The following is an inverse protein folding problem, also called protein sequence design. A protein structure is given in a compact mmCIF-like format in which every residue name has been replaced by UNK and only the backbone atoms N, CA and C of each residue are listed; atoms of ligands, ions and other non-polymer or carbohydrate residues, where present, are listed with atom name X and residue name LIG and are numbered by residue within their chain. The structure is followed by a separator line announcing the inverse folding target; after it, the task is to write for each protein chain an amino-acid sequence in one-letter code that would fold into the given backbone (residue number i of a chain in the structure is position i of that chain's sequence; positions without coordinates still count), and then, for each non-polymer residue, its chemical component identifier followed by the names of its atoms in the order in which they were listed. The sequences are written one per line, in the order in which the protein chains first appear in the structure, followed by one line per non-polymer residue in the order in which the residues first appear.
data_IF_262528839707
#
_entry.id   IF_262528839707
#
_cell.length_a   1.000
_cell.length_b   1.000
_cell.length_c   1.000
_cell.angle_alpha   90.00
_cell.angle_beta   90.00
_cell.angle_gamma   90.00
#
_symmetry.space_group_name_H-M   'P 1'
#
loop_
_entity.id
_entity.type
_entity.pdbx_description
1 polymer ?
#
# COMPACT_ATOMS: atom_id res chain seq x y z
N UNK A 1 -5.61 3.42 5.97
CA UNK A 1 -5.60 3.63 7.71
C UNK A 1 -3.91 4.16 7.81
N UNK A 2 -3.86 4.39 8.92
CA UNK A 2 -1.99 4.62 8.98
C UNK A 2 -1.84 5.09 10.50
N UNK A 3 -1.09 4.26 10.87
CA UNK A 3 -0.25 4.91 12.40
C UNK A 3 0.91 6.12 12.90
N UNK A 4 0.16 7.30 12.91
CA UNK A 4 1.37 8.37 13.01
C UNK A 4 2.44 8.30 14.17
N UNK A 5 3.26 9.00 13.88
CA UNK A 5 4.48 9.17 14.81
C UNK A 5 4.49 9.00 16.54
N UNK A 6 3.27 9.01 16.72
CA UNK A 6 2.81 9.18 18.25
C UNK A 6 2.44 7.93 18.79
N UNK A 7 1.78 6.66 17.64
CA UNK A 7 1.43 5.60 17.78
C UNK A 7 -0.35 5.67 18.00
N UNK A 8 -0.41 6.42 17.47
CA UNK A 8 -2.17 6.46 17.11
C UNK A 8 -2.48 6.09 16.04
N UNK A 9 -3.81 5.35 15.90
CA UNK A 9 -4.13 5.11 14.60
C UNK A 9 -5.81 6.00 13.95
N UNK A 10 -4.79 6.01 12.78
CA UNK A 10 -6.10 6.91 12.16
C UNK A 10 -6.55 6.00 11.07
N UNK A 11 -7.73 5.84 11.54
CA UNK A 11 -8.94 4.86 10.12
C UNK A 11 -10.33 5.73 9.90
N UNK A 12 -10.62 5.12 8.45
CA UNK A 12 -12.02 5.88 7.78
C UNK A 12 -13.30 4.91 8.06
N UNK A 13 -13.98 5.18 8.32
CA UNK A 13 -15.49 4.23 8.09
C UNK A 13 -16.45 5.42 7.62
N UNK A 14 -17.73 4.99 6.85
CA UNK A 14 -18.60 5.88 5.94
C UNK A 14 -18.24 6.94 6.21
N UNK A 15 -17.49 7.57 5.58
CA UNK A 15 -17.32 9.15 5.50
C UNK A 15 -16.84 9.54 6.67
N UNK A 16 -16.84 9.10 7.71
CA UNK A 16 -16.07 9.36 9.05
C UNK A 16 -15.03 8.96 9.70
N UNK A 17 -13.03 10.13 9.57
CA UNK A 17 -12.69 9.62 10.14
C UNK A 17 -12.19 9.59 11.67
N UNK A 18 -11.48 8.07 12.07
CA UNK A 18 -11.01 8.28 13.55
C UNK A 18 -10.12 7.97 13.95
N UNK A 19 -9.27 9.28 15.12
CA UNK A 19 -8.22 9.14 15.43
C UNK A 19 -8.51 8.11 17.07
N UNK A 20 -7.51 6.87 16.81
CA UNK A 20 -7.81 6.14 18.15
C UNK A 20 -6.70 6.00 18.49
N UNK A 21 -6.32 6.10 19.60
CA UNK A 21 -5.36 6.22 20.92
C UNK A 21 -5.53 4.67 21.30
N UNK A 22 -4.49 3.28 21.26
CA UNK A 22 -4.81 2.14 21.95
C UNK A 22 -4.57 2.25 23.08
N UNK A 23 -5.31 1.22 23.77
CA UNK A 23 -4.59 1.18 25.11
C UNK A 23 -3.28 0.76 25.43
N UNK A 24 -2.73 0.70 26.80
CA UNK A 24 -1.15 0.41 26.98
C UNK A 24 -1.21 -1.13 26.99
N UNK A 25 -2.01 -1.90 26.31
CA UNK A 25 -2.02 -3.42 25.95
C UNK A 25 -2.59 -3.77 25.00
N UNK A 26 -2.83 -2.55 24.03
CA UNK A 26 -2.63 -2.46 22.67
C UNK A 26 -4.39 -2.99 21.88
N UNK A 27 -5.36 -2.61 23.10
CA UNK A 27 -6.40 -2.70 22.44
C UNK A 27 -7.58 -1.69 21.90
N UNK A 28 -8.52 -2.06 21.12
CA UNK A 28 -9.18 -0.97 20.58
C UNK A 28 -10.58 -0.68 22.00
N UNK A 29 -10.89 0.27 22.16
CA UNK A 29 -12.19 0.47 23.13
C UNK A 29 -12.54 1.53 22.50
N UNK A 30 -13.98 2.09 23.02
CA UNK A 30 -14.80 3.31 22.16
C UNK A 30 -14.39 4.23 23.20
N UNK A 31 -13.82 3.99 24.03
CA UNK A 31 -12.94 5.13 25.33
C UNK A 31 -11.99 5.70 24.24
N UNK A 32 -11.26 4.57 23.46
CA UNK A 32 -9.96 4.75 22.19
C UNK A 32 -10.16 5.73 21.09
N UNK A 33 -11.41 6.47 21.32
CA UNK A 33 -11.30 7.20 20.20
C UNK A 33 -10.81 8.92 20.54
N UNK A 34 -10.06 9.18 20.22
CA UNK A 34 -9.78 10.82 20.56
C UNK A 34 -10.35 11.53 19.89
N UNK A 35 -10.39 11.29 18.24
CA UNK A 35 -11.04 12.86 17.71
C UNK A 35 -11.78 11.78 16.47
N UNK A 36 -12.85 12.41 16.35
CA UNK A 36 -13.41 12.05 15.05
C UNK A 36 -13.70 13.22 13.99
N UNK A 37 -14.02 13.08 12.93
CA UNK A 37 -13.58 14.08 11.74
C UNK A 37 -14.83 13.43 10.94
N UNK A 38 -15.80 13.82 10.49
CA UNK A 38 -17.28 13.43 9.37
C UNK A 38 -16.63 14.23 8.35
N UNK A 39 -16.69 13.86 7.46
CA UNK A 39 -16.23 14.46 6.19
C UNK A 39 -18.08 14.50 5.38
N UNK A 40 -18.25 13.58 4.55
CA UNK A 40 -19.54 13.81 3.96
C UNK A 40 -20.12 11.95 4.15
N UNK A 41 -21.14 12.13 4.19
CA UNK A 41 -21.49 10.65 3.89
C UNK A 41 -21.86 9.61 2.46
N UNK A 42 -21.14 8.96 2.59
CA UNK A 42 -20.91 7.92 1.21
C UNK A 42 -19.48 8.48 0.76
N UNK A 43 -18.74 9.11 1.51
CA UNK A 43 -17.24 8.97 0.90
C UNK A 43 -16.34 7.82 1.17
N UNK A 44 -15.87 6.60 0.27
CA UNK A 44 -15.18 5.86 0.58
C UNK A 44 -13.38 6.35 0.31
N UNK A 45 -12.78 5.67 2.23
CA UNK A 45 -11.38 6.32 1.88
C UNK A 45 -10.52 5.24 1.56
N UNK A 46 -9.56 5.09 0.36
CA UNK A 46 -9.03 4.49 0.00
C UNK A 46 -7.58 3.87 0.35
N UNK A 47 -7.06 5.25 0.98
CA UNK A 47 -5.62 5.03 1.62
C UNK A 47 -5.46 6.47 2.77
N UNK A 48 -4.09 6.37 3.51
CA UNK A 48 -4.64 7.57 4.46
C UNK A 48 -3.05 7.74 4.66
N UNK A 49 -2.46 8.72 4.81
CA UNK A 49 -1.16 8.85 5.36
C UNK A 49 -1.41 10.49 6.48
N UNK A 50 -0.90 9.86 7.79
CA UNK A 50 -0.54 10.65 8.79
C UNK A 50 0.88 11.24 9.40
N UNK A 51 1.24 12.10 9.07
CA UNK A 51 2.57 12.74 8.99
C UNK A 51 2.49 14.23 9.84
N UNK A 52 3.30 14.52 11.08
CA UNK A 52 3.09 15.72 11.46
C UNK A 52 1.90 16.11 11.31
N UNK A 53 2.03 17.42 11.29
CA UNK A 53 0.65 18.48 11.23
C UNK A 53 -0.27 18.11 10.55
N UNK A 54 -0.36 16.95 9.88
CA UNK A 54 -1.44 16.79 7.96
C UNK A 54 -1.49 15.22 8.42
N UNK A 55 -3.04 15.18 7.52
CA UNK A 55 -3.28 13.90 7.17
C UNK A 55 -4.45 13.85 5.59
N UNK A 56 -3.33 13.08 4.98
CA UNK A 56 -3.63 13.23 3.33
C UNK A 56 -4.59 11.77 3.40
N UNK A 57 -5.68 12.08 2.85
CA UNK A 57 -6.56 11.17 2.60
C UNK A 57 -7.27 10.99 1.00
N UNK A 58 -6.58 9.57 0.51
CA UNK A 58 -7.27 9.15 -0.82
C UNK A 58 -8.83 8.57 -0.53
N UNK A 59 -9.51 9.16 -1.77
CA UNK A 59 -10.35 9.20 -1.38
C UNK A 59 -11.03 8.78 -2.79
N UNK A 60 -12.33 8.22 -3.34
CA UNK A 60 -12.91 8.08 -4.81
C UNK A 60 -13.55 9.38 -5.43
N UNK A 61 -13.60 10.44 -4.75
CA UNK A 61 -13.46 11.71 -4.98
C UNK A 61 -12.51 12.79 -5.49
N UNK A 62 -11.31 12.68 -4.87
CA UNK A 62 -10.28 13.32 -4.46
C UNK A 62 -9.21 12.84 -3.72
N UNK A 63 -8.65 13.64 -3.19
CA UNK A 63 -7.50 14.04 -2.40
C UNK A 63 -7.90 14.87 -1.36
N UNK A 64 -8.18 14.87 -0.26
CA UNK A 64 -7.95 15.63 0.82
C UNK A 64 -7.03 15.71 1.79
N UNK A 65 -6.47 16.67 2.00
CA UNK A 65 -5.24 17.45 2.91
C UNK A 65 -6.17 18.15 4.48
N UNK A 66 -5.73 17.64 5.48
CA UNK A 66 -6.35 17.50 6.87
C UNK A 66 -5.11 18.10 7.42
N UNK A 67 -5.20 19.94 8.33
CA UNK A 67 -4.28 20.53 8.93
C UNK A 67 -4.94 20.19 10.22
N UNK A 68 -3.89 19.67 11.52
CA UNK A 68 -4.32 19.17 12.61
C UNK A 68 -4.20 20.26 13.35
N UNK A 69 -3.35 21.28 12.95
CA UNK A 69 -3.46 22.43 13.92
C UNK A 69 -3.92 23.49 13.98
N UNK A 70 -5.13 23.55 12.84
CA UNK A 70 -6.00 24.71 12.38
C UNK A 70 -7.44 24.40 12.12
N UNK A 71 -7.36 22.86 11.81
CA UNK A 71 -8.70 22.30 11.67
C UNK A 71 -9.09 22.01 9.96
N UNK A 72 -8.13 22.66 9.19
CA UNK A 72 -8.77 23.35 8.10
C UNK A 72 -8.66 21.90 7.03
N UNK A 73 -9.47 22.02 5.95
CA UNK A 73 -9.61 20.91 4.99
C UNK A 73 -9.64 21.57 3.30
N UNK A 74 -8.93 20.91 2.70
CA UNK A 74 -8.63 21.54 1.42
C UNK A 74 -8.96 19.84 0.71
N UNK A 75 -9.68 19.94 -0.29
CA UNK A 75 -9.69 19.01 -1.47
C UNK A 75 -8.94 19.41 -2.78
N UNK A 76 -8.77 18.39 -3.51
CA UNK A 76 -7.92 18.35 -4.52
C UNK A 76 -8.31 17.86 -5.79
N UNK A 77 -8.86 18.18 -6.82
CA UNK A 77 -9.57 17.25 -7.52
C UNK A 77 -8.94 17.66 -9.31
N UNK A 78 -9.64 16.32 -10.10
CA UNK A 78 -9.08 16.63 -10.96
C UNK A 78 -9.54 17.63 -12.11
N UNK A 79 -8.81 18.76 -12.85
CA UNK A 79 -9.33 19.36 -13.94
C UNK A 79 -8.97 19.24 -15.00
N UNK A 80 -9.61 18.72 -15.88
CA UNK A 80 -9.29 18.66 -17.49
C UNK A 80 -8.47 19.88 -18.16
N UNK A 81 -8.82 21.02 -17.99
CA UNK A 81 -7.94 21.97 -18.37
C UNK A 81 -6.71 22.81 -17.79
N UNK A 82 -6.56 22.06 -15.85
CA UNK A 82 -5.66 22.34 -15.17
C UNK A 82 -4.79 21.13 -15.27
N UNK A 83 -3.46 20.98 -16.37
CA UNK A 83 -2.45 19.70 -16.25
C UNK A 83 -1.87 19.66 -14.60
N UNK A 84 -1.98 20.67 -14.25
CA UNK A 84 -0.92 20.34 -12.55
C UNK A 84 -2.43 20.30 -11.50
N UNK A 85 -3.32 19.85 -11.95
CA UNK A 85 -4.25 18.82 -11.17
C UNK A 85 -4.46 17.32 -10.93
N UNK A 86 -5.18 17.10 -9.98
CA UNK A 86 -5.30 15.40 -10.32
C UNK A 86 -4.89 14.92 -11.40
N UNK A 87 -4.51 13.54 -11.72
CA UNK A 87 -4.70 13.03 -12.89
C UNK A 87 -6.31 12.65 -13.14
N UNK A 88 -7.05 12.32 -12.02
CA UNK A 88 -7.97 11.14 -11.82
C UNK A 88 -8.66 11.67 -10.53
N UNK A 89 -9.54 11.92 -9.88
CA UNK A 89 -10.56 11.87 -8.98
C UNK A 89 -10.27 10.60 -7.78
N UNK A 90 -10.40 9.17 -8.64
CA UNK A 90 -10.38 8.53 -8.07
C UNK A 90 -8.85 8.12 -7.32
N UNK A 91 -8.18 8.15 -6.25
CA UNK A 91 -7.66 7.67 -5.93
C UNK A 91 -7.05 6.33 -5.27
N UNK A 92 -6.30 5.65 -5.07
CA UNK A 92 -5.79 4.32 -5.18
C UNK A 92 -4.89 3.73 -4.15
N UNK A 93 -4.00 5.10 -3.56
CA UNK A 93 -3.03 4.53 -3.07
C UNK A 93 -2.67 5.88 -2.87
N UNK A 94 -0.93 6.09 -1.18
CA UNK A 94 -0.50 6.97 -1.23
C UNK A 94 0.72 6.54 -0.83
N UNK A 95 1.80 7.37 -1.24
CA UNK A 95 3.17 7.12 0.03
C UNK A 95 3.43 8.45 -0.15
N UNK A 96 4.59 8.37 0.88
CA UNK A 96 5.74 9.64 0.94
C UNK A 96 6.93 9.28 1.09
N UNK A 97 7.64 10.08 0.18
CA UNK A 97 8.95 9.73 0.31
C UNK A 97 10.09 10.55 1.54
N UNK A 98 11.46 9.95 2.12
CA UNK A 98 11.90 10.62 3.08
C UNK A 98 12.16 12.00 3.32
N UNK A 99 12.17 12.71 1.85
CA UNK A 99 12.04 13.88 1.28
C UNK A 99 11.18 14.91 1.96
N UNK A 100 9.84 13.84 2.47
CA UNK A 100 8.32 14.83 2.59
C UNK A 100 7.48 15.12 1.32
N UNK A 101 8.19 14.28 0.31
CA UNK A 101 7.69 14.45 -1.33
C UNK A 101 6.06 13.55 -1.16
N UNK A 102 4.87 14.00 -1.01
CA UNK A 102 3.70 13.14 -1.48
C UNK A 102 3.43 12.71 -2.45
N UNK A 103 3.25 11.53 -3.11
CA UNK A 103 2.90 10.80 -4.01
C UNK A 103 1.19 10.26 -4.02
N UNK A 104 0.49 10.50 -5.08
CA UNK A 104 -0.78 9.93 -4.78
C UNK A 104 -1.61 8.86 -6.05
N UNK A 105 -1.63 7.42 -5.80
CA UNK A 105 -1.56 6.97 -7.05
C UNK A 105 -3.28 7.34 -7.71
N UNK A 106 -3.58 7.08 -8.88
CA UNK A 106 -5.09 6.90 -9.26
C UNK A 106 -5.15 5.71 -10.71
N UNK A 107 -6.03 5.94 -10.72
CA UNK A 107 -6.97 4.72 -12.49
C UNK A 107 -6.08 5.82 -13.57
N UNK A 108 -5.71 7.10 -13.34
CA UNK A 108 -4.90 7.33 -15.11
C UNK A 108 -3.50 8.34 -14.31
N UNK A 109 -2.48 7.23 -13.52
CA UNK A 109 -1.29 7.84 -13.00
C UNK A 109 -1.41 7.79 -11.89
N UNK A 110 -0.12 8.72 -11.45
CA UNK A 110 0.47 8.93 -10.17
C UNK A 110 0.65 10.48 -10.43
N UNK A 111 0.53 10.92 -9.28
CA UNK A 111 0.47 12.52 -9.04
C UNK A 111 1.64 12.50 -7.90
N UNK A 112 2.57 13.35 -8.35
CA UNK A 112 3.63 13.91 -6.93
C UNK A 112 3.36 15.74 -6.46
N UNK A 113 2.84 15.77 -5.32
CA UNK A 113 2.31 16.83 -4.94
C UNK A 113 3.50 18.32 -4.90
N UNK A 114 4.12 18.80 -5.49
CA UNK A 114 4.54 20.10 -5.00
C UNK A 114 3.73 20.91 -3.95
N UNK A 115 4.61 21.20 -3.09
CA UNK A 115 3.91 22.09 -1.98
C UNK A 115 3.97 23.26 -2.23
N UNK A 116 5.09 23.89 -2.96
CA UNK A 116 5.72 25.47 -3.04
C UNK A 116 4.36 26.20 -4.02
N UNK A 117 3.92 25.05 -5.06
CA UNK A 117 3.05 25.31 -6.11
C UNK A 117 1.38 24.67 -5.63
N UNK A 118 1.16 24.18 -4.23
CA UNK A 118 0.46 23.33 -4.22
C UNK A 118 -0.49 22.56 -5.20
N UNK A 119 0.06 22.11 -6.15
CA UNK A 119 -0.37 21.63 -7.17
C UNK A 119 0.31 20.15 -7.31
N UNK A 120 0.06 19.55 -8.31
CA UNK A 120 0.24 18.32 -9.10
C UNK A 120 1.45 18.19 -10.39
N UNK A 121 2.57 17.36 -10.41
CA UNK A 121 2.99 16.89 -11.46
C UNK A 121 2.58 15.07 -12.03
N UNK A 122 2.15 14.98 -12.92
CA UNK A 122 1.72 13.96 -13.41
C UNK A 122 2.54 12.87 -13.83
N UNK A 123 2.42 12.00 -13.17
CA UNK A 123 3.31 10.51 -14.81
C UNK A 123 2.43 9.78 -15.33
N UNK A 124 2.24 9.60 -16.22
CA UNK A 124 1.26 8.78 -16.98
C UNK A 124 2.10 8.20 -18.10
N UNK A 125 1.08 7.32 -18.49
CA UNK A 125 1.48 6.40 -19.49
C UNK A 125 1.12 7.12 -20.63
N UNK A 126 1.79 7.03 -21.46
CA UNK A 126 1.11 7.73 -23.22
C UNK A 126 1.84 6.81 -24.27
N UNK A 127 1.17 6.22 -25.36
CA UNK A 127 1.18 5.64 -26.42
C UNK A 127 2.56 6.47 -27.33
N UNK A 128 2.99 7.41 -26.62
CA UNK A 128 4.19 8.13 -27.69
C UNK A 128 5.07 8.01 -26.78
N UNK A 129 6.23 7.96 -27.23
CA UNK A 129 7.73 7.21 -26.94
C UNK A 129 7.83 8.13 -25.57
N UNK A 130 7.69 8.63 -24.94
CA UNK A 130 7.93 9.06 -23.55
C UNK A 130 7.46 8.77 -22.55
N UNK A 131 6.62 7.67 -22.90
CA UNK A 131 6.26 7.16 -21.56
C UNK A 131 7.26 6.48 -20.35
N UNK A 132 6.49 7.67 -19.65
CA UNK A 132 6.74 7.37 -17.65
C UNK A 132 6.63 6.11 -17.00
N UNK A 133 5.27 5.58 -17.60
CA UNK A 133 5.03 4.62 -16.78
C UNK A 133 4.22 3.20 -17.84
N UNK A 134 4.56 2.36 -17.42
CA UNK A 134 3.83 1.11 -18.58
C UNK A 134 2.12 0.79 -18.19
N UNK A 135 2.00 1.32 -16.93
CA UNK A 135 0.08 1.61 -17.34
C UNK A 135 -0.16 2.46 -16.51
N UNK A 136 -1.42 3.06 -16.68
CA UNK A 136 -2.11 4.51 -15.69
C UNK A 136 -2.76 3.96 -14.29
N UNK A 137 -2.85 2.48 -14.92
CA UNK A 137 -3.77 1.83 -13.29
C UNK A 137 -2.90 2.26 -12.06
N UNK A 138 -2.87 2.74 -11.30
CA UNK A 138 -1.87 2.31 -10.19
C UNK A 138 -2.71 1.90 -9.29
N UNK A 139 -2.62 0.26 -8.68
CA UNK A 139 -2.89 -0.04 -7.77
C UNK A 139 -1.78 0.18 -6.11
N UNK A 140 -0.68 0.21 -6.18
CA UNK A 140 -0.17 0.15 -5.03
C UNK A 140 1.42 0.95 -5.59
N UNK A 141 1.55 2.22 -3.89
CA UNK A 141 2.83 2.46 -4.24
C UNK A 141 3.73 2.17 -3.21
N UNK A 142 4.69 1.89 -3.43
CA UNK A 142 6.20 1.85 -2.10
C UNK A 142 7.31 2.70 -2.63
N UNK A 143 8.18 3.06 -1.31
CA UNK A 143 9.21 4.09 -1.53
C UNK A 143 9.96 3.59 -0.48
N UNK A 144 11.67 3.65 -1.14
CA UNK A 144 12.31 2.88 -0.24
C UNK A 144 13.14 3.77 -0.05
N UNK A 145 13.41 4.76 0.39
CA UNK A 145 14.60 6.28 0.28
C UNK A 145 15.23 6.58 -0.32
N UNK A 146 15.43 5.77 -1.80
CA UNK A 146 16.02 6.19 -3.09
C UNK A 146 15.14 5.66 -4.59
N UNK A 147 13.90 5.21 -4.04
CA UNK A 147 13.52 4.64 -5.55
C UNK A 147 11.94 4.87 -5.25
N UNK A 148 10.79 4.94 -6.06
CA UNK A 148 9.50 4.72 -5.79
C UNK A 148 9.03 3.74 -6.77
N UNK A 149 8.23 2.64 -5.97
CA UNK A 149 7.42 1.34 -7.20
C UNK A 149 6.63 1.65 -7.72
N UNK A 150 5.82 1.50 -8.40
CA UNK A 150 4.48 1.48 -8.76
C UNK A 150 4.35 0.56 -9.56
N UNK A 151 3.13 -0.31 -8.70
CA UNK A 151 2.61 -1.57 -9.02
C UNK A 151 1.51 -1.59 -9.40
N UNK A 152 1.22 -2.04 -10.87
CA UNK A 152 -0.16 -1.70 -11.84
C UNK A 152 -0.81 -2.54 -12.19
N UNK A 153 -1.93 -2.52 -12.48
CA UNK A 153 -3.13 -3.10 -12.61
C UNK A 153 -2.63 -4.19 -14.13
N UNK A 154 -2.04 -3.38 -15.09
CA UNK A 154 -2.27 -4.90 -16.23
C UNK A 154 -0.29 -4.53 -17.04
N UNK A 155 0.02 -3.07 -16.66
CA UNK A 155 1.90 -3.14 -16.60
C UNK A 155 2.86 -3.74 -15.89
N UNK A 156 2.45 -4.63 -14.74
CA UNK A 156 3.72 -5.06 -13.89
C UNK A 156 4.00 -3.75 -12.82
N UNK A 157 5.30 -4.05 -12.70
CA UNK A 157 6.08 -3.10 -11.61
C UNK A 157 6.83 -1.98 -12.64
N UNK A 158 6.72 -0.70 -11.86
CA UNK A 158 7.69 0.27 -12.74
C UNK A 158 8.74 0.70 -11.63
N UNK A 159 9.95 0.99 -11.53
CA UNK A 159 11.03 1.49 -10.41
C UNK A 159 11.14 2.54 -10.98
N UNK A 160 10.75 3.82 -10.44
CA UNK A 160 11.31 5.47 -10.77
C UNK A 160 12.53 5.60 -9.63
N UNK A 161 13.98 5.94 -10.50
CA UNK A 161 15.00 6.22 -9.76
C UNK A 161 14.85 8.03 -9.60
N UNK A 162 14.36 8.99 -8.45
CA UNK A 162 14.03 10.64 -8.42
C UNK A 162 15.23 11.11 -9.35
N UNK A 163 16.54 10.83 -8.86
CA UNK A 163 17.94 11.76 -8.82
C UNK A 163 18.22 11.24 -10.16
N UNK A 164 17.67 10.27 -11.42
CA UNK A 164 18.12 10.40 -12.59
C UNK A 164 17.13 10.03 -14.05
N UNK A 165 15.63 10.45 -13.05
CA UNK A 165 14.59 10.13 -13.72
C UNK A 165 14.81 8.83 -14.78
N UNK A 166 15.09 7.48 -14.17
CA UNK A 166 15.37 6.26 -15.12
C UNK A 166 14.00 5.85 -14.18
N UNK A 167 13.11 4.96 -15.35
CA UNK A 167 12.44 3.81 -14.95
C UNK A 167 12.71 2.77 -15.53
N UNK A 168 12.83 1.60 -14.40
CA UNK A 168 12.86 0.32 -15.17
C UNK A 168 11.28 -0.69 -14.76
N UNK A 169 10.77 -1.40 -15.96
CA UNK A 169 9.70 -2.10 -15.89
C UNK A 169 9.82 -3.58 -15.66
N UNK A 170 8.92 -4.14 -15.04
CA UNK A 170 8.98 -5.69 -14.83
C UNK A 170 7.52 -5.88 -14.91
N UNK A 171 7.30 -7.10 -15.49
CA UNK A 171 6.37 -7.03 -16.02
C UNK A 171 6.30 -9.10 -16.45
N UNK A 172 5.02 -9.55 -16.51
CA UNK A 172 4.72 -10.69 -17.01
C UNK A 172 5.23 -11.28 -18.18
N UNK A 173 6.33 -12.11 -18.61
CA UNK A 173 6.69 -12.61 -19.67
C UNK A 173 6.14 -14.13 -19.77
N UNK A 174 5.36 -14.89 -20.44
CA UNK A 174 5.23 -15.62 -20.67
C UNK A 174 6.41 -16.60 -21.01
N UNK A 175 6.98 -16.35 -21.66
CA UNK A 175 8.40 -17.04 -22.77
C UNK A 175 9.66 -16.87 -21.31
N UNK A 176 9.99 -16.16 -20.39
CA UNK A 176 10.51 -16.12 -19.47
C UNK A 176 9.93 -16.44 -18.21
N UNK A 177 10.29 -17.83 -17.67
CA UNK A 177 10.09 -18.03 -16.39
C UNK A 177 10.48 -17.65 -15.14
N UNK A 178 11.42 -16.73 -15.33
CA UNK A 178 12.34 -15.34 -14.11
C UNK A 178 11.25 -14.21 -14.14
N UNK A 179 10.35 -14.05 -15.07
CA UNK A 179 9.79 -12.72 -14.88
C UNK A 179 8.83 -13.00 -13.90
N UNK A 180 8.39 -11.02 -13.60
CA UNK A 180 6.97 -11.61 -12.64
C UNK A 180 6.14 -12.34 -12.86
N UNK A 181 5.13 -13.07 -12.11
CA UNK A 181 4.34 -14.23 -11.59
C UNK A 181 2.84 -13.64 -12.67
N UNK A 182 2.37 -12.37 -12.42
CA UNK A 182 1.52 -11.99 -13.14
C UNK A 182 1.87 -10.82 -13.23
N UNK A 183 0.94 -9.88 -13.75
CA UNK A 183 0.98 -8.23 -13.98
C UNK A 183 0.05 -7.30 -13.00
N UNK A 184 -1.43 -7.91 -13.01
CA UNK A 184 -1.42 -6.96 -11.45
C UNK A 184 -1.09 -7.50 -10.41
N UNK A 185 -0.39 -6.27 -9.60
CA UNK A 185 0.35 -6.27 -8.75
C UNK A 185 -0.34 -5.10 -8.14
N UNK A 186 -0.71 -6.16 -6.61
CA UNK A 186 -1.90 -5.55 -5.55
C UNK A 186 -0.70 -4.84 -4.26
N UNK A 187 0.29 -5.68 -3.61
CA UNK A 187 1.32 -5.12 -3.12
C UNK A 187 2.72 -5.53 -3.26
N UNK A 188 3.79 -4.12 -2.76
CA UNK A 188 5.22 -4.07 -3.21
C UNK A 188 5.78 -3.95 -1.96
N UNK A 189 6.46 -4.89 -0.98
CA UNK A 189 7.56 -4.20 -0.04
C UNK A 189 8.93 -4.66 -0.38
N UNK A 190 9.83 -4.23 0.30
CA UNK A 190 11.05 -4.25 0.30
C UNK A 190 11.40 -4.49 1.71
N UNK A 191 12.32 -5.48 1.72
CA UNK A 191 12.53 -5.77 3.24
C UNK A 191 13.87 -5.20 3.59
N UNK A 192 14.61 -5.37 4.99
CA UNK A 192 15.53 -5.14 5.52
C UNK A 192 17.28 -5.30 4.84
N UNK A 193 17.00 -6.70 4.13
CA UNK A 193 18.47 -6.91 3.00
C UNK A 193 17.97 -6.59 1.34
N UNK A 194 17.03 -5.28 1.35
CA UNK A 194 16.65 -4.74 -0.08
C UNK A 194 16.21 -6.00 -1.27
N UNK A 195 15.58 -6.90 -0.36
CA UNK A 195 15.05 -7.66 -1.19
C UNK A 195 13.48 -7.29 -1.37
N UNK A 196 12.85 -7.06 -2.63
CA UNK A 196 11.40 -7.38 -3.34
C UNK A 196 10.49 -8.54 -3.42
N UNK A 197 9.81 -8.06 -2.53
CA UNK A 197 8.37 -9.08 -2.25
C UNK A 197 7.22 -8.33 -3.31
N UNK A 198 6.93 -9.01 -3.86
CA UNK A 198 5.66 -9.02 -4.63
C UNK A 198 4.41 -9.80 -4.62
N UNK A 199 3.46 -8.80 -4.17
CA UNK A 199 2.33 -9.82 -3.98
C UNK A 199 1.16 -9.33 -5.74
N UNK A 200 1.12 -10.52 -6.19
CA UNK A 200 -0.25 -10.20 -7.40
C UNK A 200 -1.79 -10.63 -7.22
N UNK A 201 -2.58 -10.85 -7.83
CA UNK A 201 -4.21 -11.12 -8.07
C UNK A 201 -3.95 -12.49 -8.28
N UNK A 202 -3.23 -12.98 -8.99
CA UNK A 202 -3.54 -14.52 -9.27
C UNK A 202 -2.60 -14.66 -9.08
N UNK A 203 -0.65 -14.59 -9.08
CA UNK A 203 0.17 -14.74 -9.50
C UNK A 203 1.12 -15.90 -8.71
N UNK A 204 0.30 -15.34 -7.45
CA UNK A 204 0.98 -15.66 -5.79
C UNK A 204 2.07 -14.67 -5.13
N UNK A 205 3.14 -14.91 -4.32
CA UNK A 205 4.03 -14.26 -4.08
C UNK A 205 5.31 -14.43 -4.62
N UNK A 206 6.00 -13.45 -5.00
CA UNK A 206 7.32 -13.36 -5.97
C UNK A 206 8.17 -12.89 -5.52
N UNK A 207 9.43 -13.05 -5.36
CA UNK A 207 10.97 -12.62 -4.86
C UNK A 207 12.07 -12.43 -5.42
N UNK A 208 12.31 -10.95 -5.62
CA UNK A 208 13.36 -10.56 -6.20
C UNK A 208 14.74 -10.17 -5.36
N UNK A 209 15.65 -11.27 -5.13
CA UNK A 209 16.50 -10.72 -4.51
C UNK A 209 17.57 -9.54 -4.65
N UNK A 210 18.15 -8.66 -3.34
CA UNK A 210 18.97 -7.58 -4.19
C UNK A 210 20.10 -8.17 -4.96
N UNK A 211 20.69 -7.41 -5.75
CA UNK A 211 21.49 -7.42 -6.88
C UNK A 211 20.55 -8.19 -7.99
N UNK A 212 19.66 -8.86 -8.47
CA UNK A 212 19.08 -10.07 -9.17
C UNK A 212 18.01 -9.17 -10.09
N UNK A 213 17.99 -9.78 -11.21
CA UNK A 213 16.76 -9.15 -12.14
C UNK A 213 15.44 -10.16 -12.59
N UNK A 214 15.55 -11.43 -11.38
CA UNK A 214 14.97 -12.69 -11.89
C UNK A 214 14.01 -12.84 -10.12
N UNK A 215 12.87 -13.06 -10.48
CA UNK A 215 11.92 -13.12 -9.79
C UNK A 215 11.59 -15.07 -9.36
N UNK A 216 11.88 -15.17 -8.22
CA UNK A 216 11.66 -16.63 -7.91
C UNK A 216 10.03 -16.37 -7.16
N UNK A 217 8.83 -17.21 -7.67
CA UNK A 217 7.38 -17.67 -7.21
C UNK A 217 7.53 -18.18 -6.61
N UNK A 218 6.43 -18.07 -5.34
CA UNK A 218 5.55 -18.81 -4.43
C UNK A 218 4.23 -19.16 -4.72
N UNK A 219 3.34 -20.10 -4.95
CA UNK A 219 1.98 -20.45 -5.19
C UNK A 219 1.56 -21.31 -4.52
N UNK A 220 0.21 -21.21 -4.42
CA UNK A 220 -0.56 -22.23 -3.94
C UNK A 220 -0.57 -23.76 -3.94
N UNK A 221 -0.45 -23.89 -5.68
CA UNK A 221 -0.61 -24.79 -5.73
C UNK A 221 0.53 -26.50 -5.42
N UNK A 222 1.71 -25.38 -4.91
CA UNK A 222 3.10 -26.08 -4.58
C UNK A 222 3.30 -26.17 -2.71
N UNK A 223 1.63 -25.65 -2.42
CA UNK A 223 1.70 -25.64 -0.56
C UNK A 223 2.91 -24.32 -0.35
N UNK A 224 3.15 -23.79 -0.67
CA UNK A 224 4.41 -22.17 -0.79
C UNK A 224 3.84 -21.35 0.14
N UNK A 225 2.45 -21.22 -0.47
CA UNK A 225 1.54 -20.03 0.48
C UNK A 225 -0.09 -20.70 0.29
N UNK A 226 -0.82 -19.83 1.12
CA UNK A 226 -2.27 -20.20 1.41
C UNK A 226 -3.24 -20.09 0.54
N UNK A 227 -2.98 -18.89 -1.06
CA UNK A 227 -3.66 -18.93 -1.47
C UNK A 227 -3.09 -17.85 -3.04
N UNK A 228 -3.32 -17.58 -4.10
CA UNK A 228 -2.31 -17.19 -4.51
C UNK A 228 -2.58 -15.50 -5.19
N UNK A 229 -3.69 -14.94 -4.12
CA UNK A 229 -4.32 -13.63 -4.77
C UNK A 229 -3.66 -13.05 -3.04
N UNK A 230 -2.31 -12.38 -3.06
CA UNK A 230 -2.12 -11.70 -1.90
C UNK A 230 -1.79 -10.31 -2.06
N UNK A 231 -2.70 -9.66 -0.80
CA UNK A 231 -3.36 -8.65 -0.67
C UNK A 231 -2.22 -7.75 -0.07
N UNK A 232 -1.77 -8.26 1.13
CA UNK A 232 -0.59 -7.14 2.32
C UNK A 232 0.32 -8.10 2.44
N UNK A 233 1.85 -7.28 2.88
CA UNK A 233 2.40 -7.69 3.40
C UNK A 233 3.90 -6.85 4.13
N UNK A 234 4.03 -7.56 5.21
CA UNK A 234 4.76 -6.79 6.42
C UNK A 234 5.47 -7.44 7.23
N UNK A 235 6.91 -6.71 6.98
CA UNK A 235 7.95 -7.98 8.71
C UNK A 235 7.49 -7.83 10.05
N UNK A 236 7.74 -8.44 10.65
CA UNK A 236 7.91 -8.44 12.48
C UNK A 236 8.85 -7.62 12.81
N UNK A 237 8.98 -8.03 14.32
CA UNK A 237 10.24 -7.25 14.45
C UNK A 237 11.22 -8.50 14.94
N UNK A 238 11.23 -9.93 14.73
CA UNK A 238 11.65 -11.03 14.46
C UNK A 238 12.43 -11.07 13.10
N UNK A 239 11.70 -10.22 12.25
CA UNK A 239 12.40 -10.52 10.81
C UNK A 239 11.14 -11.66 10.22
N UNK A 240 10.28 -11.94 10.69
CA UNK A 240 9.23 -13.18 9.40
C UNK A 240 8.39 -11.96 9.15
N UNK A 241 7.93 -12.39 7.42
CA UNK A 241 7.26 -11.44 6.65
C UNK A 241 5.73 -12.72 6.31
N UNK A 242 4.80 -11.83 7.14
CA UNK A 242 3.27 -11.79 7.34
C UNK A 242 3.22 -11.40 5.72
N UNK A 243 2.21 -12.24 4.94
CA UNK A 243 1.42 -12.24 3.91
C UNK A 243 0.47 -12.13 4.11
N UNK A 244 -0.67 -11.45 3.71
CA UNK A 244 -1.87 -11.23 3.70
C UNK A 244 -2.61 -11.73 2.17
N UNK A 245 -3.51 -12.86 2.39
CA UNK A 245 -4.00 -12.78 1.33
C UNK A 245 -5.63 -12.92 0.93
N UNK A 246 -6.16 -13.07 -0.40
CA UNK A 246 -7.63 -12.56 -0.41
C UNK A 246 -8.00 -14.21 -0.73
N UNK A 247 -8.60 -14.84 0.84
CA UNK A 247 -9.21 -16.26 0.62
C UNK A 247 -8.42 -17.34 1.89
N UNK A 248 -7.43 -17.45 1.76
CA UNK A 248 -6.14 -17.93 2.19
C UNK A 248 -5.40 -17.80 3.59
N UNK A 249 -6.49 -16.43 4.15
CA UNK A 249 -5.74 -16.45 5.26
C UNK A 249 -4.60 -15.49 5.45
N UNK A 250 -3.74 -16.04 6.83
CA UNK A 250 -2.29 -14.98 6.83
C UNK A 250 -1.16 -16.32 6.87
N UNK A 251 -0.06 -15.85 5.96
CA UNK A 251 0.59 -16.54 5.95
C UNK A 251 1.97 -15.87 6.61
N UNK A 252 2.95 -16.34 7.93
CA UNK A 252 4.16 -16.23 8.09
C UNK A 252 4.80 -17.10 7.52
N UNK A 253 6.14 -16.20 7.15
CA UNK A 253 7.27 -17.49 6.25
C UNK A 253 8.37 -16.74 6.95
N UNK A 254 9.82 -17.29 6.79
CA UNK A 254 10.75 -17.14 7.07
C UNK A 254 11.16 -16.48 5.72
N UNK A 255 11.99 -15.19 5.29
CA UNK A 255 12.44 -14.54 4.38
C UNK A 255 13.77 -15.22 3.73
N UNK A 256 14.56 -15.81 4.95
CA UNK A 256 15.78 -16.56 4.44
C UNK A 256 15.38 -17.88 3.80
N UNK A 257 14.24 -18.48 4.15
CA UNK A 257 13.94 -19.94 3.70
C UNK A 257 12.65 -19.81 3.52
N UNK A 258 11.89 -19.22 2.28
CA UNK A 258 10.51 -19.23 2.19
C UNK A 258 9.82 -20.11 1.39
N UNK A 259 10.17 -21.40 1.36
CA UNK A 259 10.00 -22.66 0.96
C UNK A 259 8.41 -23.28 0.94
N UNK A 260 8.31 -22.39 2.36
CA UNK A 260 6.43 -22.86 2.62
C UNK A 260 6.30 -21.87 4.15
N UNK A 261 5.31 -21.85 4.33
CA UNK A 261 4.61 -21.24 5.51
C UNK A 261 5.17 -21.70 6.95
N UNK A 262 5.90 -20.93 8.20
CA UNK A 262 5.99 -21.18 8.94
C UNK A 262 4.41 -21.45 10.28
N UNK A 263 3.64 -20.54 9.99
CA UNK A 263 2.50 -20.82 10.26
C UNK A 263 1.10 -20.07 8.77
N UNK A 264 0.48 -20.44 9.31
CA UNK A 264 -1.36 -20.29 8.70
C UNK A 264 -2.40 -19.96 9.47
N UNK A 265 -2.48 -18.37 9.54
CA UNK A 265 -3.45 -18.92 10.92
C UNK A 265 -4.93 -18.17 9.73
N UNK A 266 -5.73 -18.87 9.69
CA UNK A 266 -7.19 -18.71 9.11
C UNK A 266 -8.08 -17.87 10.18
N UNK A 267 -8.22 -17.91 11.45
CA UNK A 267 -9.14 -17.21 12.18
C UNK A 267 -8.37 -16.41 13.56
N UNK A 268 -8.40 -15.57 14.42
CA UNK A 268 -7.96 -14.79 15.43
C UNK A 268 -8.05 -15.64 16.22
N UNK A 269 -6.91 -15.88 17.23
CA UNK A 269 -6.95 -16.87 18.05
C UNK A 269 -8.01 -16.35 19.55
N UNK A 270 -8.28 -15.20 19.70
CA UNK A 270 -8.71 -14.94 20.89
C UNK A 270 -10.72 -15.39 20.49
N UNK A 271 -10.98 -14.34 19.67
CA UNK A 271 -11.82 -14.30 19.19
C UNK A 271 -12.80 -15.49 17.99
N UNK A 272 -11.72 -16.34 17.74
CA UNK A 272 -11.98 -17.25 16.92
C UNK A 272 -12.86 -16.40 15.33
N UNK A 273 -12.34 -15.40 14.72
CA UNK A 273 -13.03 -14.50 14.49
C UNK A 273 -12.81 -15.21 12.78
N UNK A 274 -13.32 -15.62 11.71
CA UNK A 274 -12.32 -15.51 10.40
C UNK A 274 -11.74 -14.59 9.87
N UNK A 275 -10.75 -14.83 8.86
CA UNK A 275 -9.81 -14.45 8.97
C UNK A 275 -9.23 -14.66 7.50
N UNK A 276 -9.85 -14.99 6.53
CA UNK A 276 -10.28 -15.15 4.81
C UNK A 276 -9.57 -13.93 3.98
N UNK A 277 -10.38 -13.29 3.98
CA UNK A 277 -10.32 -12.10 3.13
C UNK A 277 -8.81 -10.59 3.72
N UNK A 278 -7.81 -11.25 4.03
CA UNK A 278 -7.43 -10.10 4.24
C UNK A 278 -6.88 -8.64 3.45
N UNK A 279 -7.00 -7.62 4.33
CA UNK A 279 -7.24 -6.55 3.21
C UNK A 279 -5.48 -5.60 3.68
N UNK A 280 -5.25 -5.67 4.76
CA UNK A 280 -4.47 -4.96 5.05
C UNK A 280 -3.59 -5.37 6.36
N UNK A 281 -2.27 -5.39 6.55
CA UNK A 281 -1.17 -5.96 7.97
C UNK A 281 -0.34 -4.91 8.32
N UNK A 282 -0.48 -4.32 9.27
CA UNK A 282 0.25 -3.44 9.65
C UNK A 282 1.04 -3.89 10.82
N UNK A 283 2.14 -3.78 11.14
CA UNK A 283 2.85 -4.00 12.16
C UNK A 283 2.89 -2.85 13.55
N UNK A 284 3.14 -3.49 14.71
CA UNK A 284 2.93 -1.94 15.40
C UNK A 284 4.01 -2.53 16.70
N UNK A 285 5.23 -1.71 16.69
CA UNK A 285 6.54 -1.77 16.76
C UNK A 285 6.44 -1.45 18.91
N UNK A 286 5.44 -0.60 19.20
CA UNK A 286 5.29 -0.53 19.97
C UNK A 286 4.74 -0.86 21.50
N UNK A 287 3.63 -2.07 20.52
CA UNK A 287 2.86 -3.38 21.27
C UNK A 287 3.62 -4.48 20.65
N UNK A 288 4.51 -4.41 19.80
CA UNK A 288 4.83 -5.92 19.11
C UNK A 288 3.14 -6.40 18.65
N UNK A 289 2.94 -5.79 18.38
CA UNK A 289 1.54 -6.65 17.57
C UNK A 289 1.04 -6.45 16.00
N UNK A 290 0.45 -7.13 15.45
CA UNK A 290 -0.19 -6.92 14.01
C UNK A 290 -1.36 -6.41 14.23
N UNK A 291 -1.82 -5.28 13.75
CA UNK A 291 -3.07 -5.06 13.21
C UNK A 291 -3.26 -5.33 12.13
N UNK A 292 -4.92 -6.06 12.07
CA UNK A 292 -5.06 -7.42 10.53
C UNK A 292 -6.67 -6.18 10.37
N UNK A 293 -6.29 -5.61 9.02
CA UNK A 293 -7.59 -5.42 8.19
C UNK A 293 -7.98 -6.18 7.70
N UNK A 294 -9.36 -6.94 8.15
CA UNK A 294 -10.13 -7.72 7.11
C UNK A 294 -11.57 -7.59 6.93
N UNK A 295 -12.03 -8.37 5.90
CA UNK A 295 -13.59 -8.24 5.44
C UNK A 295 -14.98 -7.92 6.18
N UNK A 296 -14.20 -8.15 7.65
CA UNK A 296 -15.80 -7.21 8.80
C UNK A 296 -15.10 -6.73 9.95
N UNK A 297 -13.93 -6.16 9.30
CA UNK A 297 -13.11 -5.24 10.66
C UNK A 297 -11.73 -5.24 10.97
N UNK A 298 -11.66 -4.86 11.86
CA UNK A 298 -9.96 -4.44 12.58
C UNK A 298 -9.65 -5.19 13.43
#
# INVERSE_FOLDING_TARGET
KDIDEDGKIWTGINGTIYKITPTPQGQLEKSSISEQLTFWPGIYFKDMIAKENEVWIATHIGLFRYNKSNNTRKLYENNQNDPHSLSQNYLTNLAITDDKQLIAGTLRGANIYNPITDNFERLTHSSTSNSLLNSNFINCIRVDGQHIWFGTESGGINKLTPKRLVIHNYQHDKENPASLSDNPVNVIYEDKEGSLWVGTVEGGLNLKKQGTEQFIHYRWERGEISHNSVSSLVNDNQGRLWVGTWGGGINIMNPKAPNRPLQVIYTHPETGFPLFFIAVLVYDPTNNGMWIGANRGL
#
